data_IF_441777950866
#
_entry.id   IF_441777950866
#
_cell.length_a   1.000
_cell.length_b   1.000
_cell.length_c   1.000
_cell.angle_alpha   90.00
_cell.angle_beta   90.00
_cell.angle_gamma   90.00
#
_symmetry.space_group_name_H-M   'P 1'
#
loop_
_entity.id
_entity.type
_entity.pdbx_description
1 polymer ?
#
# COMPACT_ATOMS: atom_id res chain seq x y z
N UNK A 1 1.54 -8.71 8.89
CA UNK A 1 1.81 -8.14 7.42
C UNK A 1 0.61 -8.70 6.60
N UNK A 2 -0.01 -8.36 5.77
CA UNK A 2 -1.15 -9.54 4.76
C UNK A 2 -0.75 -8.71 3.43
N UNK A 3 -0.79 -9.39 2.37
CA UNK A 3 -0.20 -9.19 0.87
C UNK A 3 -1.50 -9.39 0.17
N UNK A 4 -2.09 -8.33 -0.30
CA UNK A 4 -2.97 -8.18 -1.41
C UNK A 4 -2.46 -7.83 -2.75
N UNK A 5 -1.26 -7.78 -3.08
CA UNK A 5 -0.90 -7.36 -4.08
C UNK A 5 -0.98 -8.85 -5.31
N UNK A 6 -0.95 -9.68 -4.61
CA UNK A 6 -1.43 -10.87 -5.70
C UNK A 6 -2.52 -11.84 -5.66
N UNK A 7 -3.82 -11.13 -4.91
CA UNK A 7 -5.07 -11.49 -5.17
C UNK A 7 -5.61 -11.90 -6.15
N UNK A 8 -5.83 -10.95 -7.26
CA UNK A 8 -6.42 -10.26 -8.59
C UNK A 8 -7.46 -9.41 -8.21
N UNK A 9 -7.52 -8.71 -6.97
CA UNK A 9 -8.74 -8.19 -6.51
C UNK A 9 -8.80 -6.58 -7.67
N UNK A 10 -7.51 -6.50 -7.86
CA UNK A 10 -7.77 -4.97 -9.19
C UNK A 10 -7.71 -5.22 -10.49
N UNK A 11 -8.18 -6.59 -10.64
CA UNK A 11 -8.05 -7.31 -12.26
C UNK A 11 -9.82 -7.70 -12.48
N UNK A 12 -10.63 -7.28 -11.54
CA UNK A 12 -11.75 -7.69 -11.26
C UNK A 12 -12.80 -6.48 -12.56
N UNK A 13 -13.57 -7.25 -13.54
CA UNK A 13 -14.13 -6.08 -13.98
C UNK A 13 -15.29 -7.09 -14.22
N UNK A 14 -17.03 -5.80 -14.23
CA UNK A 14 -18.25 -6.24 -14.24
C UNK A 14 -18.46 -6.04 -15.40
N UNK A 15 -17.86 -5.54 -16.34
CA UNK A 15 -18.26 -5.35 -17.82
C UNK A 15 -17.86 -4.04 -17.90
N UNK A 16 -17.70 -3.02 -17.07
CA UNK A 16 -17.61 -1.28 -17.45
C UNK A 16 -16.43 -1.25 -16.98
N UNK A 17 -15.50 -2.01 -16.32
CA UNK A 17 -13.85 -1.03 -16.12
C UNK A 17 -13.88 -1.92 -15.15
N UNK A 18 -12.83 -1.81 -14.50
CA UNK A 18 -12.10 -2.24 -12.92
C UNK A 18 -12.00 -1.42 -12.33
N UNK A 19 -11.84 -1.79 -10.86
CA UNK A 19 -11.84 -0.70 -9.56
C UNK A 19 -10.84 0.38 -9.55
N UNK A 20 -11.53 1.16 -9.21
CA UNK A 20 -10.85 2.58 -9.08
C UNK A 20 -9.37 2.17 -8.10
N UNK A 21 -9.82 1.48 -6.92
CA UNK A 21 -9.41 1.43 -5.53
C UNK A 21 -10.16 -0.03 -4.75
N UNK A 22 -9.08 -0.44 -4.16
CA UNK A 22 -9.58 -1.84 -3.52
C UNK A 22 -8.39 -1.95 -2.17
N UNK A 23 -10.12 -1.91 -1.22
CA UNK A 23 -9.07 -1.40 0.54
C UNK A 23 -10.13 -2.40 1.35
N UNK A 24 -9.16 -3.07 2.16
CA UNK A 24 -9.76 -3.85 3.52
C UNK A 24 -11.03 -3.12 3.96
N UNK A 25 -11.70 -3.54 4.73
CA UNK A 25 -12.96 -3.00 5.32
C UNK A 25 -12.69 -3.69 6.70
N UNK A 26 -12.35 -3.07 7.42
CA UNK A 26 -12.19 -4.01 8.60
C UNK A 26 -11.37 -3.19 10.17
N UNK A 27 -11.50 -2.38 10.92
CA UNK A 27 -10.20 -2.19 11.89
C UNK A 27 -9.61 -3.77 12.56
N UNK A 28 -10.72 -4.46 13.14
CA UNK A 28 -10.29 -5.97 13.85
C UNK A 28 -9.95 -6.78 12.47
N UNK A 29 -9.78 -7.14 11.46
CA UNK A 29 -9.80 -7.94 10.30
C UNK A 29 -8.81 -8.73 10.59
N UNK A 30 -9.24 -10.09 10.82
CA UNK A 30 -8.61 -11.50 11.34
C UNK A 30 -8.01 -11.58 12.80
N UNK A 31 -9.01 -10.50 13.41
CA UNK A 31 -8.59 -10.65 14.96
C UNK A 31 -7.11 -9.41 15.65
N UNK A 32 -6.26 -8.70 14.26
CA UNK A 32 -5.73 -7.70 14.96
C UNK A 32 -6.07 -6.62 14.90
N UNK A 33 -5.16 -5.73 16.37
CA UNK A 33 -5.86 -4.38 16.36
C UNK A 33 -4.83 -3.63 15.30
N UNK A 34 -4.06 -4.10 15.04
CA UNK A 34 -2.54 -3.40 14.55
C UNK A 34 -2.43 -3.74 13.23
N UNK A 35 -3.90 -3.75 12.29
CA UNK A 35 -3.25 -4.63 10.53
C UNK A 35 -2.55 -3.43 9.80
N UNK A 36 -1.84 -4.43 9.21
CA UNK A 36 -0.92 -3.93 7.88
C UNK A 36 -1.15 -4.71 6.56
N UNK A 37 -1.52 -4.18 5.62
CA UNK A 37 -1.74 -4.17 4.09
C UNK A 37 -0.85 -3.71 3.21
N UNK A 38 -0.28 -4.79 2.31
CA UNK A 38 0.25 -4.79 1.18
C UNK A 38 -1.04 -4.97 0.05
N UNK A 39 -0.88 -3.58 -0.67
CA UNK A 39 -2.02 -2.90 -1.99
C UNK A 39 -1.39 -2.79 -3.09
N UNK A 40 -2.18 -3.23 -4.27
CA UNK A 40 -1.65 -2.87 -5.56
C UNK A 40 -1.61 -1.73 -5.82
N UNK A 41 -1.14 -0.69 -6.39
CA UNK A 41 -1.36 0.41 -7.31
C UNK A 41 -2.76 0.17 -8.21
N UNK A 42 -3.60 0.86 -8.36
CA UNK A 42 -4.91 1.18 -9.25
C UNK A 42 -4.17 1.36 -10.51
N UNK A 43 -4.69 0.39 -11.62
CA UNK A 43 -4.65 0.46 -12.91
C UNK A 43 -4.92 2.16 -13.59
N UNK A 44 -5.98 3.02 -12.75
CA UNK A 44 -6.57 4.06 -13.15
C UNK A 44 -5.34 5.59 -12.88
N UNK A 45 -4.34 4.80 -12.16
CA UNK A 45 -3.28 5.88 -11.63
C UNK A 45 -2.18 5.63 -12.42
N UNK A 46 -1.62 6.44 -13.49
CA UNK A 46 -0.95 6.34 -14.18
C UNK A 46 0.80 6.72 -13.22
N UNK A 47 0.33 7.59 -12.16
CA UNK A 47 1.97 8.06 -12.16
C UNK A 47 2.99 7.04 -11.21
N UNK A 48 2.21 5.87 -10.88
CA UNK A 48 3.22 4.97 -9.79
C UNK A 48 3.11 3.74 -10.36
N UNK A 49 3.32 2.95 -11.11
CA UNK A 49 3.22 1.68 -11.45
C UNK A 49 4.00 0.47 -11.00
N UNK A 50 5.22 1.17 -10.36
CA UNK A 50 6.57 0.14 -10.08
C UNK A 50 6.77 -0.12 -8.33
N UNK A 51 5.40 0.50 -7.78
CA UNK A 51 5.06 0.15 -6.33
C UNK A 51 3.89 -0.69 -6.24
N UNK A 52 3.84 -0.64 -4.57
CA UNK A 52 2.80 -0.99 -3.91
C UNK A 52 2.73 0.41 -2.78
N UNK A 53 1.29 0.18 -2.03
CA UNK A 53 0.05 1.16 -1.16
C UNK A 53 0.58 0.03 -0.02
N UNK A 54 0.77 1.12 1.31
CA UNK A 54 0.85 0.37 2.30
C UNK A 54 -0.48 1.15 3.25
N UNK A 55 -1.21 0.26 3.88
CA UNK A 55 -2.36 0.46 4.64
C UNK A 55 -2.25 -0.50 5.87
N UNK A 56 -1.93 0.83 7.29
CA UNK A 56 -1.58 0.37 8.54
C UNK A 56 -2.85 1.08 9.32
N UNK A 57 -2.90 -0.12 10.18
CA UNK A 57 -3.51 0.85 11.45
C UNK A 57 -2.63 0.86 12.82
N UNK A 58 -2.40 1.95 13.06
CA UNK A 58 -1.59 2.18 14.64
C UNK A 58 -2.23 3.23 15.78
N UNK A 59 -1.59 2.70 16.72
CA UNK A 59 -2.05 3.65 18.09
C UNK A 59 -1.67 4.94 17.54
N UNK A 60 -2.29 5.97 18.17
CA UNK A 60 -2.64 7.63 17.59
C UNK A 60 -0.84 7.97 18.50
N UNK A 61 -0.21 7.02 19.10
CA UNK A 61 0.60 7.80 20.04
C UNK A 61 1.78 7.55 18.84
N UNK A 62 2.00 6.25 18.13
CA UNK A 62 2.78 6.04 17.62
C UNK A 62 2.69 6.64 16.05
N UNK A 63 2.06 7.22 15.65
CA UNK A 63 1.44 7.88 14.41
C UNK A 63 2.47 8.87 14.55
N UNK A 64 3.18 9.86 15.12
CA UNK A 64 4.23 10.76 14.95
C UNK A 64 5.44 10.33 14.28
N UNK A 65 6.21 8.91 15.45
CA UNK A 65 7.58 8.54 15.09
C UNK A 65 6.97 7.97 13.42
N UNK A 66 6.42 6.89 13.53
CA UNK A 66 5.98 6.12 11.98
C UNK A 66 5.72 7.29 11.00
N UNK A 67 4.96 8.44 10.63
CA UNK A 67 5.46 9.87 9.83
C UNK A 67 6.75 10.32 9.45
N UNK A 68 7.91 10.43 10.91
CA UNK A 68 9.06 10.58 10.16
C UNK A 68 10.02 9.52 9.62
N UNK A 69 9.69 8.37 10.22
CA UNK A 69 9.83 7.07 9.72
C UNK A 69 9.90 7.52 8.11
N UNK A 70 8.45 7.27 7.72
CA UNK A 70 8.28 6.98 6.23
C UNK A 70 8.65 7.87 5.70
N UNK A 71 8.50 9.94 6.32
CA UNK A 71 9.51 10.75 5.54
C UNK A 71 10.97 10.44 5.03
N UNK A 72 12.03 9.72 6.22
CA UNK A 72 12.99 9.26 5.75
C UNK A 72 13.27 8.46 4.57
N UNK A 73 12.18 7.52 5.00
CA UNK A 73 12.11 6.53 3.13
C UNK A 73 11.99 7.12 2.09
N UNK A 74 10.89 7.76 2.36
CA UNK A 74 10.93 8.89 1.06
C UNK A 74 11.52 9.64 0.39
N UNK A 75 12.34 10.42 1.24
CA UNK A 75 13.63 11.34 1.16
C UNK A 75 14.84 10.33 0.63
N UNK A 76 15.10 9.05 1.34
CA UNK A 76 16.31 8.35 1.03
C UNK A 76 15.95 7.76 -0.96
N UNK A 77 15.25 8.22 -1.23
CA UNK A 77 14.76 7.41 -2.87
C UNK A 77 15.71 8.19 -3.69
N UNK A 78 16.13 9.15 -3.47
CA UNK A 78 16.96 10.55 -4.31
C UNK A 78 18.44 10.03 -4.47
N UNK A 79 19.01 8.54 -3.66
CA UNK A 79 20.44 8.15 -4.16
C UNK A 79 19.78 6.52 -4.22
N UNK A 80 19.74 5.83 -5.32
CA UNK A 80 19.92 4.48 -5.89
C UNK A 80 20.52 4.87 -7.44
N UNK A 81 22.63 4.69 -7.07
CA UNK A 81 22.43 5.00 -8.82
C UNK A 81 22.20 3.69 -9.95
N UNK A 82 21.67 3.91 -10.85
CA UNK A 82 21.26 3.25 -11.91
C UNK A 82 22.57 1.93 -12.17
N UNK A 83 23.07 1.31 -11.35
CA UNK A 83 23.90 -0.22 -11.46
C UNK A 83 23.89 -1.57 -10.70
N UNK A 84 22.71 -2.37 -10.86
CA UNK A 84 22.64 -3.41 -11.11
C UNK A 84 21.43 -3.70 -10.82
N UNK A 85 21.47 -4.60 -11.88
CA UNK A 85 21.09 -5.47 -12.74
C UNK A 85 20.72 -6.21 -13.87
#
# INVERSE_FOLDING_TARGET
FTDWRHLGHSTVDFGWGGPVTVLPLGRYLLGSVEPCFFLPYSTACAEKKDGFKVLVNLNEVALPAFREDMQMFASSQEVLPESRI
#
